data_IF_302137489736
#
_entry.id   IF_302137489736
#
_cell.length_a   1.000
_cell.length_b   1.000
_cell.length_c   1.000
_cell.angle_alpha   90.00
_cell.angle_beta   90.00
_cell.angle_gamma   90.00
#
_symmetry.space_group_name_H-M   'P 1'
#
loop_
_entity.id
_entity.type
_entity.pdbx_description
1 polymer ?
#
# COMPACT_ATOMS: atom_id res chain seq x y z
N UNK A 1 -15.09 17.09 25.02
CA UNK A 1 -14.65 16.78 24.02
C UNK A 1 -13.49 16.47 23.41
N UNK A 2 -12.98 15.16 23.28
CA UNK A 2 -11.69 14.85 22.56
C UNK A 2 -11.46 15.67 21.64
N UNK A 3 -10.53 16.45 21.09
CA UNK A 3 -9.98 17.26 20.14
C UNK A 3 -9.98 15.64 19.09
N UNK A 4 -10.71 16.00 17.56
CA UNK A 4 -10.83 14.87 16.72
C UNK A 4 -9.08 15.20 16.18
N UNK A 5 -8.34 13.92 15.71
CA UNK A 5 -7.14 13.80 15.47
C UNK A 5 -6.94 12.94 14.31
N UNK A 6 -6.11 13.41 13.60
CA UNK A 6 -5.87 12.61 11.98
C UNK A 6 -4.65 11.96 12.34
N UNK A 7 -4.91 10.54 11.89
CA UNK A 7 -3.73 9.50 12.39
C UNK A 7 -3.14 8.94 11.59
N UNK A 8 -3.67 9.31 10.22
CA UNK A 8 -3.16 8.13 8.83
C UNK A 8 -1.89 8.86 8.49
N UNK A 9 -0.78 7.71 8.20
CA UNK A 9 0.20 8.22 7.64
C UNK A 9 0.08 9.07 6.50
N UNK A 10 0.83 10.65 5.81
CA UNK A 10 0.70 10.99 4.75
C UNK A 10 2.41 11.99 4.57
N UNK A 11 2.50 12.26 3.53
CA UNK A 11 4.15 12.94 3.68
C UNK A 11 3.82 14.22 4.24
N UNK A 12 4.92 14.37 5.58
CA UNK A 12 5.37 15.46 6.33
C UNK A 12 6.00 16.33 5.86
N UNK A 13 6.94 16.02 4.59
CA UNK A 13 7.82 17.01 3.56
C UNK A 13 7.78 16.67 2.22
N UNK A 14 7.19 17.49 1.35
CA UNK A 14 7.17 17.86 -0.23
C UNK A 14 8.51 17.05 -0.66
N UNK A 15 9.55 16.90 0.11
CA UNK A 15 11.06 16.30 -0.54
C UNK A 15 10.61 14.76 -0.73
N UNK A 16 10.34 14.32 0.38
CA UNK A 16 10.36 12.99 0.73
C UNK A 16 8.90 12.36 -0.61
N UNK A 17 8.03 13.69 -1.11
CA UNK A 17 7.33 12.60 -2.53
C UNK A 17 8.54 12.95 -3.44
N UNK A 18 9.01 14.18 -3.90
CA UNK A 18 9.65 14.36 -5.00
C UNK A 18 10.40 13.00 -4.75
N UNK A 19 11.04 12.74 -3.84
CA UNK A 19 11.99 11.66 -4.15
C UNK A 19 11.91 10.51 -4.37
N UNK A 20 10.31 10.06 -3.98
CA UNK A 20 9.62 8.91 -3.72
C UNK A 20 9.08 8.77 -5.46
N UNK A 21 8.73 9.92 -6.23
CA UNK A 21 8.23 10.15 -7.21
C UNK A 21 9.84 9.42 -8.82
N UNK A 22 10.69 10.98 -7.95
CA UNK A 22 11.84 10.65 -8.56
C UNK A 22 12.63 9.32 -8.85
N UNK A 23 12.66 8.48 -8.00
CA UNK A 23 12.53 6.86 -7.77
C UNK A 23 11.91 6.03 -8.45
N UNK A 24 10.55 6.15 -8.26
CA UNK A 24 9.98 5.49 -9.43
C UNK A 24 9.95 5.62 -10.99
N UNK A 25 9.84 7.21 -11.38
CA UNK A 25 10.13 7.36 -13.00
C UNK A 25 11.52 7.21 -13.43
N UNK A 26 12.31 6.92 -12.73
CA UNK A 26 14.10 6.57 -12.97
C UNK A 26 13.69 5.09 -13.12
N UNK A 27 12.72 4.26 -13.05
CA UNK A 27 12.58 2.79 -13.46
C UNK A 27 12.04 2.73 -14.03
N UNK A 28 11.47 3.43 -15.68
CA UNK A 28 10.67 3.32 -16.24
C UNK A 28 10.49 1.70 -17.10
N UNK A 29 12.00 1.44 -17.49
CA UNK A 29 11.68 -0.24 -18.26
C UNK A 29 11.69 -1.06 -17.26
N UNK A 30 12.04 -1.45 -15.74
CA UNK A 30 11.32 -1.91 -14.76
C UNK A 30 9.85 -1.91 -14.81
N UNK A 31 9.07 -0.67 -14.90
CA UNK A 31 7.82 -0.27 -14.60
C UNK A 31 7.12 -1.11 -15.67
N UNK A 32 7.66 -1.53 -17.23
CA UNK A 32 7.06 -1.52 -17.86
C UNK A 32 7.04 -2.81 -18.39
N UNK A 33 8.06 -3.58 -17.43
CA UNK A 33 8.31 -4.77 -17.52
C UNK A 33 7.27 -5.62 -16.50
N UNK A 34 7.11 -5.15 -15.63
CA UNK A 34 6.00 -5.27 -13.99
C UNK A 34 4.70 -5.59 -14.78
N UNK A 35 3.97 -4.51 -15.62
CA UNK A 35 3.00 -4.33 -15.41
C UNK A 35 2.33 -5.12 -16.67
N UNK A 36 3.78 -5.62 -17.26
CA UNK A 36 3.16 -6.61 -18.68
C UNK A 36 3.27 -7.93 -18.50
N UNK A 37 4.58 -8.27 -17.68
CA UNK A 37 5.19 -9.63 -17.83
C UNK A 37 5.37 -10.20 -16.28
N UNK A 38 6.23 -9.47 -15.46
CA UNK A 38 6.50 -10.00 -13.98
C UNK A 38 5.12 -10.02 -13.44
N UNK A 39 4.11 -9.44 -13.06
CA UNK A 39 3.10 -9.47 -12.44
C UNK A 39 1.80 -9.56 -12.75
N UNK A 40 1.33 -10.70 -12.35
CA UNK A 40 0.01 -10.47 -13.20
C UNK A 40 -1.21 -9.08 -13.06
N UNK A 41 -2.53 -9.36 -13.32
CA UNK A 41 -3.16 -7.70 -12.89
C UNK A 41 -3.52 -8.03 -11.59
N UNK A 42 -4.11 -8.89 -11.30
CA UNK A 42 -4.90 -9.38 -9.98
C UNK A 42 -3.62 -9.93 -8.89
N UNK A 43 -2.52 -10.31 -9.15
CA UNK A 43 -1.47 -10.20 -8.69
C UNK A 43 -1.26 -8.74 -7.68
N UNK A 44 -0.81 -7.67 -8.89
CA UNK A 44 -0.72 -6.08 -8.78
C UNK A 44 -1.90 -6.15 -7.56
N UNK A 45 -2.67 -5.80 -7.52
CA UNK A 45 -3.78 -5.74 -7.36
C UNK A 45 -4.22 -6.02 -5.57
N UNK A 46 -3.63 -7.40 -5.37
CA UNK A 46 -3.59 -7.54 -4.11
C UNK A 46 -2.55 -7.01 -3.20
N UNK A 47 -1.57 -7.25 -4.02
CA UNK A 47 -0.32 -6.42 -3.33
C UNK A 47 -0.43 -4.74 -3.10
N UNK A 48 -1.28 -3.65 -4.01
CA UNK A 48 -1.61 -2.38 -3.91
C UNK A 48 -2.59 -2.75 -2.60
N UNK A 49 -4.12 -3.71 -2.60
CA UNK A 49 -5.06 -3.40 -1.31
C UNK A 49 -4.42 -3.89 -0.22
N UNK A 50 -3.40 -4.70 0.09
CA UNK A 50 -2.59 -5.12 1.18
C UNK A 50 -1.81 -3.58 1.66
N UNK A 51 -1.52 -3.51 1.00
CA UNK A 51 -0.46 -2.14 1.46
C UNK A 51 -1.45 -0.93 1.86
N UNK A 52 -2.53 -1.00 0.49
CA UNK A 52 -3.67 0.59 0.88
C UNK A 52 -4.25 -0.10 2.73
N UNK A 53 -4.50 -0.90 2.64
CA UNK A 53 -5.47 -1.41 3.97
C UNK A 53 -4.59 -0.96 5.10
N UNK A 54 -3.05 -0.90 5.43
CA UNK A 54 -2.38 -0.88 6.07
C UNK A 54 -2.18 0.76 6.58
N UNK A 55 -2.44 1.68 5.94
CA UNK A 55 -1.81 3.18 5.04
C UNK A 55 -3.73 3.76 5.54
N UNK A 56 -4.57 2.85 5.43
CA UNK A 56 -5.73 3.70 5.33
C UNK A 56 -6.11 4.74 4.30
N UNK A 57 -5.76 4.62 3.21
CA UNK A 57 -5.97 6.06 1.88
C UNK A 57 -7.49 5.22 1.34
N UNK A 58 -8.53 6.10 1.72
CA UNK A 58 -9.92 5.82 1.32
C UNK A 58 -9.85 6.38 -0.21
N UNK A 59 -9.08 7.22 -0.26
CA UNK A 59 -9.28 7.33 -2.14
C UNK A 59 -8.67 6.24 -3.05
N UNK A 60 -7.46 5.46 -2.15
CA UNK A 60 -6.98 3.66 -3.17
C UNK A 60 -7.52 3.16 -2.78
N UNK A 61 -8.44 2.75 -1.35
CA UNK A 61 -9.11 1.79 -1.29
C UNK A 61 -10.15 1.54 -2.51
N UNK A 62 -11.12 2.89 -2.84
CA UNK A 62 -11.76 3.13 -3.90
C UNK A 62 -11.55 2.53 -5.00
N UNK A 63 -10.33 2.96 -5.51
CA UNK A 63 -10.02 3.10 -7.14
C UNK A 63 -9.66 1.46 -7.07
N UNK A 64 -8.63 0.66 -6.39
CA UNK A 64 -7.94 -0.41 -6.40
C UNK A 64 -8.96 -1.46 -5.84
N UNK A 65 -10.01 -1.45 -5.08
CA UNK A 65 -11.42 -2.18 -4.88
C UNK A 65 -11.92 -2.46 -6.18
N UNK A 66 -11.85 -1.31 -7.49
CA UNK A 66 -12.74 -1.41 -8.14
C UNK A 66 -11.75 -2.35 -9.25
N UNK A 67 -10.54 -1.78 -9.23
CA UNK A 67 -9.33 -2.62 -10.27
C UNK A 67 -9.51 -4.32 -9.77
N UNK A 68 -9.03 -4.37 -8.74
CA UNK A 68 -9.42 -5.55 -8.01
C UNK A 68 -10.28 -6.64 -8.23
N UNK A 69 -11.80 -6.29 -8.32
CA UNK A 69 -12.92 -6.84 -9.02
C UNK A 69 -12.40 -7.47 -10.66
N UNK A 70 -12.32 -5.89 -11.09
CA UNK A 70 -12.09 -6.33 -12.41
C UNK A 70 -10.73 -6.89 -13.36
N UNK A 71 -9.73 -7.69 -11.66
CA UNK A 71 -8.58 -8.37 -12.40
C UNK A 71 -9.33 -10.36 -11.63
N UNK A 72 -10.09 -9.90 -11.12
CA UNK A 72 -10.83 -11.13 -10.98
C UNK A 72 -10.49 -11.27 -9.50
N UNK A 73 -10.15 -10.78 -8.92
CA UNK A 73 -9.66 -11.02 -6.96
C UNK A 73 -10.95 -11.02 -6.49
N UNK A 74 -11.79 -12.26 -5.83
CA UNK A 74 -13.11 -12.60 -5.22
C UNK A 74 -13.42 -11.31 -4.10
N UNK A 75 -15.12 -11.31 -4.06
CA UNK A 75 -14.77 -10.22 -2.73
C UNK A 75 -14.65 -10.52 -1.67
N UNK A 76 -14.26 -12.26 -1.32
CA UNK A 76 -14.72 -12.62 -0.18
C UNK A 76 -12.50 -12.54 0.01
N UNK A 77 -11.95 -12.35 -0.81
CA UNK A 77 -10.49 -12.20 -0.69
C UNK A 77 -10.31 -10.71 -0.10
N UNK A 78 -11.04 -9.89 -0.92
CA UNK A 78 -11.16 -8.17 -0.50
C UNK A 78 -11.36 -7.99 0.71
N UNK A 79 -12.66 -8.71 1.42
CA UNK A 79 -12.87 -8.75 2.68
C UNK A 79 -11.96 -8.63 3.29
N UNK A 80 -11.30 -10.33 4.08
CA UNK A 80 -9.86 -10.83 4.37
C UNK A 80 -8.82 -9.56 4.23
N UNK A 81 -8.40 -8.81 2.88
CA UNK A 81 -7.77 -7.94 2.97
C UNK A 81 -7.98 -7.05 3.69
N UNK A 82 -9.06 -6.33 3.15
CA UNK A 82 -9.26 -4.89 4.54
C UNK A 82 -9.54 -5.31 5.82
N UNK A 83 -9.51 -6.35 6.06
CA UNK A 83 -9.80 -6.83 7.62
C UNK A 83 -8.19 -6.83 8.40
N UNK A 84 -7.05 -7.06 7.34
CA UNK A 84 -5.88 -6.64 7.58
C UNK A 84 -4.90 -8.35 7.73
N UNK A 85 -5.74 -9.43 7.37
CA UNK A 85 -5.31 -10.27 6.88
C UNK A 85 -5.16 -11.05 5.40
N UNK A 86 -4.40 -11.81 5.41
CA UNK A 86 -3.81 -12.79 4.08
C UNK A 86 -4.98 -13.46 3.89
N UNK A 87 -5.54 -13.49 2.81
CA UNK A 87 -6.75 -14.40 2.62
C UNK A 87 -6.19 -15.74 2.43
N UNK A 88 -7.27 -16.35 3.45
CA UNK A 88 -6.76 -18.10 2.95
C UNK A 88 -6.49 -18.74 1.75
N UNK A 89 -7.54 -17.89 0.52
CA UNK A 89 -7.37 -18.74 -0.49
C UNK A 89 -6.16 -18.23 -1.48
N UNK A 90 -4.98 -17.60 -1.34
CA UNK A 90 -4.11 -16.77 -1.72
C UNK A 90 -3.41 -17.78 -2.50
N UNK A 91 -3.01 -17.63 -3.84
CA UNK A 91 -2.46 -18.41 -4.86
C UNK A 91 -1.12 -18.67 -3.51
N UNK A 92 -0.84 -19.87 -3.62
CA UNK A 92 0.86 -20.40 -2.70
C UNK A 92 1.91 -19.53 -3.49
N UNK A 93 1.99 -18.94 -4.58
CA UNK A 93 3.47 -18.45 -4.71
C UNK A 93 2.92 -16.92 -4.80
N UNK A 94 1.86 -16.08 -4.38
CA UNK A 94 1.17 -14.90 -3.91
C UNK A 94 1.78 -14.62 -2.24
N UNK A 95 1.20 -15.65 -1.72
CA UNK A 95 1.51 -15.61 -0.24
C UNK A 95 2.20 -14.73 0.74
N UNK A 96 3.75 -15.58 0.18
CA UNK A 96 5.06 -14.47 0.92
C UNK A 96 5.03 -13.43 0.68
N UNK A 97 4.51 -12.57 -0.79
CA UNK A 97 4.80 -11.36 -0.99
C UNK A 97 3.48 -10.31 -0.49
N UNK A 98 2.43 -11.16 -0.32
CA UNK A 98 1.42 -10.83 0.46
C UNK A 98 1.92 -10.14 1.81
N UNK A 99 2.61 -11.54 2.49
CA UNK A 99 3.13 -11.18 3.99
C UNK A 99 4.26 -10.29 3.86
N UNK A 100 5.05 -10.12 3.00
CA UNK A 100 6.02 -9.24 2.71
C UNK A 100 5.90 -7.48 2.88
N UNK A 101 4.88 -7.47 1.42
CA UNK A 101 3.78 -6.23 1.57
C UNK A 101 3.29 -5.64 2.70
N UNK A 102 2.54 -6.89 3.85
CA UNK A 102 2.34 -6.07 5.00
C UNK A 102 3.28 -5.56 5.86
N UNK A 103 3.99 -6.77 6.06
CA UNK A 103 5.17 -6.42 7.00
C UNK A 103 6.05 -4.84 6.61
N UNK A 104 6.35 -4.67 5.48
CA UNK A 104 6.91 -3.84 4.43
C UNK A 104 6.32 -2.59 5.14
N UNK A 105 5.22 -2.60 5.27
CA UNK A 105 3.99 -1.30 5.21
C UNK A 105 4.24 -1.00 6.50
N UNK A 106 3.90 -1.72 7.52
CA UNK A 106 3.88 -1.84 8.98
C UNK A 106 5.14 -1.07 9.26
N UNK A 107 6.06 -1.64 9.00
CA UNK A 107 7.49 -0.95 9.15
C UNK A 107 7.97 0.02 8.63
N UNK A 108 6.85 1.23 8.13
CA UNK A 108 7.43 2.25 6.83
C UNK A 108 8.42 2.03 6.24
N UNK A 109 8.40 1.00 5.15
CA UNK A 109 9.32 1.12 4.20
C UNK A 109 10.78 0.76 4.69
N UNK A 110 10.88 0.30 6.31
CA UNK A 110 12.13 -1.12 6.32
C UNK A 110 11.59 -1.95 6.73
N UNK A 111 11.56 -2.99 6.02
CA UNK A 111 11.65 -4.48 6.36
C UNK A 111 13.21 -4.57 6.85
N UNK A 112 12.78 -6.05 7.24
CA UNK A 112 14.38 -6.49 8.01
C UNK A 112 15.32 -6.82 6.82
N UNK A 113 16.57 -7.25 6.98
CA UNK A 113 17.34 -7.66 5.55
C UNK A 113 17.16 -8.98 5.17
N UNK A 114 16.86 -10.09 5.98
CA UNK A 114 16.24 -11.29 6.27
C UNK A 114 15.00 -11.73 5.83
N UNK A 115 13.76 -10.76 5.48
CA UNK A 115 12.61 -10.64 4.69
C UNK A 115 12.87 -10.63 3.30
N UNK A 116 13.78 -9.34 3.15
CA UNK A 116 14.18 -9.60 1.44
C UNK A 116 15.19 -10.40 0.89
N UNK A 117 15.71 -10.91 1.67
CA UNK A 117 16.61 -12.17 1.30
C UNK A 117 15.55 -13.45 1.27
N UNK A 118 14.33 -13.72 1.89
CA UNK A 118 14.06 -14.71 1.82
C UNK A 118 12.80 -14.23 0.24
N UNK A 119 12.57 -13.15 0.38
CA UNK A 119 11.47 -12.63 -1.04
C UNK A 119 12.11 -12.87 -2.10
N UNK A 120 13.48 -12.53 -2.36
CA UNK A 120 14.75 -12.69 -3.59
C UNK A 120 14.44 -14.12 -3.82
N UNK A 121 15.23 -14.56 -2.78
CA UNK A 121 15.42 -16.14 -2.52
C UNK A 121 13.93 -17.85 -3.17
N UNK A 122 12.57 -16.64 -2.78
CA UNK A 122 11.48 -17.28 -3.48
C UNK A 122 11.16 -16.47 -5.05
N UNK A 123 11.57 -15.52 -5.41
CA UNK A 123 10.48 -14.94 -6.37
C UNK A 123 11.75 -14.78 -7.53
N UNK A 124 12.97 -14.81 -7.13
CA UNK A 124 14.30 -14.43 -7.68
C UNK A 124 14.33 -12.69 -7.93
N UNK A 125 15.43 -12.29 -8.04
CA UNK A 125 15.63 -10.68 -7.96
C UNK A 125 15.14 -10.52 -8.76
N UNK A 126 14.78 -10.48 -10.09
CA UNK A 126 13.97 -9.52 -10.79
C UNK A 126 12.48 -9.12 -10.36
N UNK A 127 11.67 -10.67 -10.35
CA UNK A 127 10.29 -10.41 -9.78
C UNK A 127 10.16 -9.92 -8.23
N UNK A 128 11.47 -10.16 -7.12
CA UNK A 128 11.42 -9.20 -5.92
C UNK A 128 11.39 -7.93 -5.99
N UNK A 129 12.45 -7.29 -7.37
CA UNK A 129 12.47 -5.94 -7.50
C UNK A 129 10.96 -5.76 -8.10
N UNK A 130 10.63 -6.12 -9.01
CA UNK A 130 8.92 -5.75 -8.95
C UNK A 130 7.99 -5.56 -8.39
N UNK A 131 8.07 -6.62 -7.09
CA UNK A 131 7.17 -6.43 -5.93
C UNK A 131 6.88 -5.30 -5.25
N UNK A 132 8.52 -4.67 -5.13
CA UNK A 132 8.75 -3.61 -4.42
C UNK A 132 8.40 -2.68 -5.23
N UNK A 133 8.77 -2.49 -6.33
CA UNK A 133 8.25 -1.72 -7.36
C UNK A 133 6.71 -1.30 -7.20
N UNK A 134 5.93 -2.48 -7.34
CA UNK A 134 4.37 -2.18 -6.62
C UNK A 134 4.40 -1.58 -5.03
N UNK A 135 5.06 -2.26 -4.37
CA UNK A 135 4.89 -1.39 -3.22
C UNK A 135 5.33 -0.43 -3.06
N UNK A 136 6.48 0.30 -3.55
CA UNK A 136 6.58 1.99 -3.64
C UNK A 136 5.56 2.80 -4.03
N UNK A 137 4.72 2.59 -5.48
CA UNK A 137 3.84 3.31 -6.66
C UNK A 137 2.46 3.11 -5.61
N UNK A 138 2.13 2.44 -4.82
CA UNK A 138 0.76 2.37 -3.89
C UNK A 138 1.55 2.84 -2.50
N UNK A 139 2.48 2.72 -1.68
CA UNK A 139 2.55 3.82 -0.76
C UNK A 139 2.88 5.11 -1.09
N UNK A 140 3.45 5.80 -2.24
CA UNK A 140 3.19 6.87 -3.03
C UNK A 140 1.98 7.52 -2.70
N UNK A 141 0.98 6.47 -3.77
CA UNK A 141 -0.32 7.31 -3.85
C UNK A 141 -1.04 7.50 -2.32
N UNK A 142 -0.72 6.09 -1.53
CA UNK A 142 -1.50 6.16 -0.34
C UNK A 142 -1.30 7.98 0.44
N UNK A 143 -0.06 7.56 0.85
CA UNK A 143 0.48 8.74 1.63
C UNK A 143 0.31 10.29 0.71
N UNK A 144 0.40 10.39 -0.38
CA UNK A 144 -0.43 12.00 -1.41
C UNK A 144 -1.75 11.80 -1.10
N UNK A 145 -2.75 10.76 -1.17
CA UNK A 145 -4.18 10.69 -0.20
C UNK A 145 -4.37 11.33 0.36
N UNK A 146 -3.58 10.37 1.57
CA UNK A 146 -3.83 10.63 2.87
C UNK A 146 -3.46 12.46 3.46
N UNK A 147 -2.63 13.20 2.77
CA UNK A 147 -2.16 14.03 2.60
C UNK A 147 -2.87 15.14 2.10
N UNK A 148 -3.84 15.40 0.73
CA UNK A 148 -5.47 15.42 0.45
C UNK A 148 -6.12 15.98 1.65
N UNK A 149 -6.34 14.20 2.35
CA UNK A 149 -7.60 14.50 3.63
C UNK A 149 -7.09 15.06 4.92
N UNK A 150 -6.04 15.01 4.94
CA UNK A 150 -5.20 16.03 5.90
C UNK A 150 -5.11 17.75 5.95
N UNK A 151 -4.80 18.00 4.69
CA UNK A 151 -5.14 19.37 4.22
C UNK A 151 -6.59 19.99 4.73
N UNK A 152 -7.70 18.96 4.28
CA UNK A 152 -8.74 19.27 4.35
C UNK A 152 -9.28 19.18 5.46
N UNK A 153 -8.69 18.63 6.36
CA UNK A 153 -8.79 18.37 8.04
C UNK A 153 -8.58 19.70 8.46
N UNK A 154 -7.29 20.38 7.82
CA UNK A 154 -6.71 21.51 8.81
C UNK A 154 -7.59 22.46 8.19
N UNK A 155 -7.71 22.78 6.73
CA UNK A 155 -8.63 23.76 6.43
C UNK A 155 -9.92 23.89 6.83
N UNK A 156 -10.71 22.91 7.17
CA UNK A 156 -12.09 22.78 7.54
C UNK A 156 -11.90 22.92 9.32
N UNK A 157 -10.63 22.96 9.64
CA UNK A 157 -11.18 23.22 11.55
C UNK A 157 -11.43 21.38 12.46
N UNK A 158 -10.63 20.41 11.28
CA UNK A 158 -11.23 19.24 12.03
C UNK A 158 -12.68 18.83 11.63
N UNK A 159 -13.47 19.31 11.02
CA UNK A 159 -14.81 19.01 10.52
C UNK A 159 -15.00 17.61 9.29
N UNK A 160 -13.86 17.54 8.28
CA UNK A 160 -13.88 16.82 7.06
C UNK A 160 -12.45 16.30 7.19
N UNK A 161 -12.55 15.31 6.73
CA UNK A 161 -11.16 14.63 5.62
C UNK A 161 -10.52 13.51 6.88
N UNK A 162 -11.50 13.53 8.05
CA UNK A 162 -11.58 12.33 8.49
C UNK A 162 -12.18 11.27 8.03
N UNK A 163 -11.57 9.57 8.47
CA UNK A 163 -12.28 8.30 7.96
C UNK A 163 -12.96 7.73 9.27
N UNK A 164 -13.97 7.21 8.95
CA UNK A 164 -14.69 6.49 10.32
C UNK A 164 -14.22 6.09 11.29
N UNK A 165 -13.16 5.41 10.42
CA UNK A 165 -12.33 4.37 11.36
C UNK A 165 -11.35 4.88 11.37
N UNK A 166 -10.77 6.19 11.58
CA UNK A 166 -9.34 6.95 12.22
C UNK A 166 -8.50 6.55 12.74
N UNK A 167 -9.65 5.80 14.22
CA UNK A 167 -8.26 5.47 14.73
C UNK A 167 -7.96 4.68 14.97
N UNK A 168 -8.50 3.37 13.87
CA UNK A 168 -7.54 2.21 13.53
C UNK A 168 -6.22 2.24 12.57
N UNK A 169 -6.02 3.11 12.39
CA UNK A 169 -5.05 3.94 11.36
C UNK A 169 -3.88 4.85 12.47
N UNK A 170 -3.94 4.84 13.60
CA UNK A 170 -3.55 5.29 14.54
C UNK A 170 -1.89 4.34 14.91
N UNK A 171 -1.04 5.32 14.62
CA UNK A 171 0.51 4.88 14.63
C UNK A 171 0.90 4.91 16.25
N UNK A 172 0.74 3.37 17.07
CA UNK A 172 0.71 3.30 18.10
C UNK A 172 2.74 3.96 18.36
N UNK A 173 2.27 5.01 18.97
CA UNK A 173 3.45 6.26 19.46
C UNK A 173 4.22 4.70 20.80
N UNK A 174 5.59 4.55 20.00
CA UNK A 174 6.48 3.59 20.42
C UNK A 174 7.56 4.88 21.49
#
# INVERSE_FOLDING_TARGET
MSRSKFTRRFYNRPSDFFRDFRHIIGQRKLIKKTMRELISYDFRERLMMTVTEVNGCRYCRDFHLKESLKSGVSEAELAEILEGRIPEDTPADEYQALAYAQHWAENEKKPDPEIWDNLVANYGQEKAEAIQLILQMIWMGNLAGNLADYLLFKLSFGRHGLDENEKRFAIMDT
#
